data_IF_002892151319
#
_entry.id   IF_002892151319
#
_cell.length_a   1.000
_cell.length_b   1.000
_cell.length_c   1.000
_cell.angle_alpha   90.00
_cell.angle_beta   90.00
_cell.angle_gamma   90.00
#
_symmetry.space_group_name_H-M   'P 1'
#
loop_
_entity.id
_entity.type
_entity.pdbx_description
1 polymer ?
#
# COMPACT_ATOMS: atom_id res chain seq x y z
N UNK A 1 22.10 -19.70 -15.90
CA UNK A 1 22.10 -19.04 -14.99
C UNK A 1 20.42 -19.08 -13.77
N UNK A 2 21.46 -19.25 -12.68
CA UNK A 2 20.96 -20.39 -11.62
C UNK A 2 19.02 -20.13 -10.83
N UNK A 3 18.23 -20.54 -10.90
CA UNK A 3 17.27 -20.89 -10.30
C UNK A 3 17.27 -20.24 -8.93
N UNK A 4 18.42 -20.04 -8.32
CA UNK A 4 18.77 -19.41 -7.09
C UNK A 4 19.03 -17.92 -7.03
N UNK A 5 19.49 -17.40 -8.38
CA UNK A 5 19.70 -15.99 -8.73
C UNK A 5 18.23 -15.08 -8.50
N UNK A 6 16.89 -16.21 -9.11
CA UNK A 6 16.05 -15.66 -9.50
C UNK A 6 15.44 -15.50 -7.87
N UNK A 7 15.12 -16.45 -7.24
CA UNK A 7 14.83 -16.02 -5.61
C UNK A 7 15.00 -14.94 -5.13
N UNK A 8 16.87 -14.58 -4.78
CA UNK A 8 17.43 -13.57 -4.17
C UNK A 8 17.19 -12.20 -5.26
N UNK A 9 17.28 -12.29 -6.30
CA UNK A 9 17.02 -10.77 -6.86
C UNK A 9 15.38 -10.26 -6.49
N UNK A 10 14.30 -11.32 -6.60
CA UNK A 10 12.75 -10.85 -6.32
C UNK A 10 12.50 -10.49 -4.68
N UNK A 11 13.64 -11.05 -3.64
CA UNK A 11 13.37 -10.84 -2.53
C UNK A 11 13.94 -9.69 -2.37
N UNK A 12 15.09 -9.01 -2.77
CA UNK A 12 15.74 -8.26 -2.49
C UNK A 12 14.54 -6.66 -3.47
N UNK A 13 13.69 -7.24 -4.15
CA UNK A 13 13.00 -5.98 -5.32
C UNK A 13 12.17 -5.90 -4.39
N UNK A 14 11.17 -6.84 -3.29
CA UNK A 14 10.18 -6.75 -2.60
C UNK A 14 10.66 -6.05 -1.62
N UNK A 15 11.59 -6.12 -0.76
CA UNK A 15 12.67 -5.35 0.24
C UNK A 15 12.57 -3.58 -0.54
N UNK A 16 13.19 -3.66 -1.46
CA UNK A 16 13.15 -2.05 -2.27
C UNK A 16 11.51 -1.47 -2.20
N UNK A 17 10.65 -2.57 -2.71
CA UNK A 17 8.91 -1.70 -2.76
C UNK A 17 9.28 -1.24 -1.68
N UNK A 18 8.72 -2.19 -0.71
CA UNK A 18 7.96 -2.04 1.06
C UNK A 18 8.86 -0.57 1.36
N UNK A 19 9.95 -0.65 1.17
CA UNK A 19 11.14 0.57 1.48
C UNK A 19 10.23 1.56 0.56
N UNK A 20 10.56 1.63 -0.58
CA UNK A 20 10.20 2.76 -0.92
C UNK A 20 8.92 3.53 -0.80
N UNK A 21 7.41 2.23 -0.22
CA UNK A 21 6.61 3.28 0.04
C UNK A 21 6.16 3.29 1.67
N UNK A 22 7.11 2.80 2.29
CA UNK A 22 7.40 3.67 4.06
C UNK A 22 7.68 4.74 4.01
N UNK A 23 9.19 4.71 3.29
CA UNK A 23 10.07 5.72 3.24
C UNK A 23 9.35 7.26 2.48
N UNK A 24 8.26 6.70 1.48
CA UNK A 24 7.44 8.05 0.64
C UNK A 24 6.37 8.77 1.86
N UNK A 25 6.07 7.49 2.66
CA UNK A 25 5.06 7.90 3.70
C UNK A 25 5.68 8.61 5.20
N UNK A 26 6.92 7.90 5.54
CA UNK A 26 7.42 8.78 6.16
C UNK A 26 7.94 10.76 6.11
N UNK A 27 8.25 10.71 4.56
CA UNK A 27 8.63 11.65 4.30
C UNK A 27 7.59 12.83 4.23
N UNK A 28 6.31 12.53 3.89
CA UNK A 28 5.00 12.87 3.99
C UNK A 28 4.61 13.25 5.13
N UNK A 29 4.93 12.50 6.27
CA UNK A 29 4.30 12.74 7.46
C UNK A 29 5.28 14.07 8.04
N UNK A 30 6.69 13.99 7.14
CA UNK A 30 7.38 14.80 8.36
C UNK A 30 7.40 16.04 7.54
N UNK A 31 6.62 16.45 5.78
CA UNK A 31 7.05 17.38 5.05
C UNK A 31 5.63 18.24 5.19
N UNK A 32 4.53 17.57 5.11
CA UNK A 32 3.11 17.61 5.01
C UNK A 32 2.15 17.58 6.41
N UNK A 33 1.38 18.70 6.57
CA UNK A 33 0.29 18.76 7.59
C UNK A 33 -0.74 17.99 7.28
N UNK A 34 -1.01 17.33 8.78
CA UNK A 34 -2.35 16.57 8.42
C UNK A 34 -3.74 17.59 7.89
N UNK A 35 -4.04 16.75 7.14
CA UNK A 35 -5.12 17.33 5.90
C UNK A 35 -5.13 18.42 4.98
N UNK A 36 -3.92 18.60 4.85
CA UNK A 36 -2.81 19.51 4.06
C UNK A 36 -3.09 19.15 2.52
N UNK A 37 -2.88 19.81 1.72
CA UNK A 37 -3.39 19.77 0.20
C UNK A 37 -1.77 20.36 -0.11
N UNK A 38 -0.82 20.08 -1.17
CA UNK A 38 -0.12 20.42 -1.85
C UNK A 38 -0.17 20.23 -3.54
N UNK A 39 -0.70 21.30 -3.66
CA UNK A 39 -0.72 21.27 -5.28
C UNK A 39 0.63 21.40 -6.45
N UNK A 40 0.76 20.05 -7.10
CA UNK A 40 1.42 19.84 -7.49
C UNK A 40 1.40 20.34 -9.63
N UNK A 41 0.09 19.85 -9.60
CA UNK A 41 -0.31 20.67 -10.93
C UNK A 41 -2.04 20.87 -11.07
N UNK A 42 -2.31 20.97 -12.00
CA UNK A 42 -3.68 20.54 -12.31
C UNK A 42 -4.38 19.42 -12.09
N UNK A 43 -4.12 18.49 -11.73
CA UNK A 43 -4.67 17.06 -11.97
C UNK A 43 -4.39 16.70 -10.14
N UNK A 44 -3.08 17.05 -9.93
CA UNK A 44 -2.31 16.04 -8.74
C UNK A 44 -1.81 16.90 -7.71
N UNK A 45 -1.95 16.68 -6.44
CA UNK A 45 -1.78 16.60 -5.46
C UNK A 45 -1.19 15.89 -4.67
N UNK A 46 0.36 16.21 -3.57
CA UNK A 46 -0.01 15.68 -2.50
C UNK A 46 -0.41 15.61 -1.10
N UNK A 47 -0.84 14.88 -0.57
CA UNK A 47 -1.42 15.40 0.61
C UNK A 47 -1.08 14.21 1.96
N UNK A 48 -1.42 14.92 3.13
CA UNK A 48 -0.94 13.41 4.16
C UNK A 48 -2.83 13.25 4.90
N UNK A 49 -3.39 12.62 4.59
CA UNK A 49 -4.57 11.59 5.27
C UNK A 49 -4.05 10.56 5.74
N UNK A 50 -4.96 10.14 6.90
CA UNK A 50 -4.47 8.82 7.79
C UNK A 50 -6.25 8.00 7.54
N UNK A 51 -5.70 6.95 7.29
CA UNK A 51 -6.85 6.17 6.72
C UNK A 51 -6.75 4.97 7.15
N UNK A 52 -7.41 4.86 8.53
CA UNK A 52 -8.13 4.15 9.71
C UNK A 52 -8.93 2.94 8.86
N UNK A 53 -9.80 2.66 7.66
CA UNK A 53 -10.01 1.79 6.81
C UNK A 53 -10.22 1.45 6.74
N UNK A 54 -10.92 0.55 5.58
CA UNK A 54 -10.24 0.27 3.62
C UNK A 54 -10.56 0.96 2.83
N UNK A 55 -10.21 0.71 1.75
CA UNK A 55 -10.60 1.36 0.45
C UNK A 55 -11.50 2.83 0.77
N UNK A 56 -11.03 3.64 0.24
CA UNK A 56 -12.02 5.11 0.67
C UNK A 56 -12.55 5.25 1.96
N UNK A 57 -11.86 5.15 3.41
CA UNK A 57 -11.88 5.66 4.82
C UNK A 57 -12.95 4.33 5.01
N UNK A 58 -13.69 3.66 4.36
CA UNK A 58 -15.03 2.94 5.14
C UNK A 58 -14.72 1.45 5.85
N UNK A 59 -15.92 1.92 6.99
CA UNK A 59 -15.47 1.16 8.27
C UNK A 59 -14.47 1.59 8.98
N UNK A 60 -14.11 3.39 8.75
CA UNK A 60 -12.94 3.64 9.74
C UNK A 60 -13.60 4.20 11.16
N UNK A 61 -15.01 4.69 11.68
CA UNK A 61 -15.30 4.65 12.39
C UNK A 61 -15.77 3.25 13.19
N UNK A 62 -16.15 2.02 12.49
CA UNK A 62 -16.70 0.99 13.14
C UNK A 62 -15.82 -0.20 14.10
N UNK A 63 -14.33 0.08 13.74
CA UNK A 63 -13.54 -1.42 13.75
C UNK A 63 -12.08 -0.73 14.21
N UNK A 64 -11.59 -1.02 15.27
CA UNK A 64 -10.40 -0.81 15.29
C UNK A 64 -9.17 -1.16 14.18
N UNK A 65 -8.11 -0.66 14.67
CA UNK A 65 -6.63 -0.75 13.47
C UNK A 65 -6.55 -2.82 13.51
N UNK A 66 -6.53 -3.16 14.72
CA UNK A 66 -6.48 -4.90 14.78
C UNK A 66 -7.27 -5.30 14.09
N UNK A 67 -8.63 -5.12 13.82
CA UNK A 67 -9.52 -5.84 12.95
C UNK A 67 -8.71 -5.77 11.80
N UNK A 68 -8.71 -4.48 10.99
CA UNK A 68 -8.10 -4.25 9.60
C UNK A 68 -6.69 -5.69 9.32
N UNK A 69 -5.95 -5.38 10.60
CA UNK A 69 -4.61 -6.21 10.41
C UNK A 69 -4.68 -7.81 10.31
N UNK A 70 -5.86 -8.10 11.18
CA UNK A 70 -6.47 -9.11 11.37
C UNK A 70 -6.81 -10.16 9.49
N UNK A 71 -7.54 -8.93 9.01
CA UNK A 71 -8.23 -9.62 8.17
C UNK A 71 -7.80 -10.10 6.80
N UNK A 72 -6.57 -8.07 6.54
CA UNK A 72 -5.64 -8.21 5.57
C UNK A 72 -4.47 -8.97 5.95
N UNK A 73 -3.87 -9.80 7.00
CA UNK A 73 -3.24 -10.81 7.13
C UNK A 73 -3.90 -12.20 7.00
N UNK A 74 -4.62 -12.39 7.25
CA UNK A 74 -5.78 -13.90 6.69
C UNK A 74 -5.87 -13.46 4.91
N UNK A 75 -5.76 -12.72 4.42
CA UNK A 75 -6.07 -12.34 2.88
C UNK A 75 -4.99 -12.74 2.20
N UNK A 76 -3.59 -12.18 3.02
CA UNK A 76 -2.63 -12.03 2.47
C UNK A 76 -1.99 -13.69 2.59
N UNK A 77 -2.18 -14.34 3.57
CA UNK A 77 -1.49 -15.47 3.64
C UNK A 77 -2.12 -16.10 3.03
N UNK A 78 -3.51 -16.10 2.73
CA UNK A 78 -3.88 -16.69 1.41
C UNK A 78 -3.86 -16.97 0.02
N UNK A 79 -3.42 -15.29 -0.52
CA UNK A 79 -2.95 -14.82 -1.21
C UNK A 79 -1.88 -15.42 -1.90
N UNK A 80 -0.62 -15.67 -0.63
CA UNK A 80 0.32 -16.48 -0.43
C UNK A 80 0.31 -18.01 -0.91
N UNK A 81 -1.10 -18.42 -0.38
CA UNK A 81 -1.27 -19.99 -0.96
C UNK A 81 -1.60 -20.13 -2.16
N UNK A 82 -2.02 -19.28 -3.17
CA UNK A 82 -2.40 -18.67 -4.22
C UNK A 82 -1.09 -18.83 -5.05
N UNK A 83 -0.43 -17.74 -4.46
CA UNK A 83 0.89 -17.42 -5.23
C UNK A 83 2.35 -18.55 -5.30
N UNK A 84 2.05 -19.78 -4.26
CA UNK A 84 2.80 -21.35 -4.22
C UNK A 84 2.23 -21.73 -5.17
N UNK A 85 0.98 -22.26 -5.53
CA UNK A 85 0.44 -23.10 -6.05
C UNK A 85 0.20 -23.03 -7.62
N UNK A 86 0.21 -21.50 -8.69
CA UNK A 86 0.59 -20.57 -9.65
C UNK A 86 1.39 -20.98 -10.39
N UNK A 87 1.42 -21.76 -11.20
CA UNK A 87 2.72 -22.07 -12.22
C UNK A 87 2.64 -20.91 -13.55
N UNK A 88 2.22 -20.15 -13.57
CA UNK A 88 1.58 -18.83 -14.23
C UNK A 88 3.05 -18.01 -13.87
N UNK A 89 3.75 -17.11 -15.05
CA UNK A 89 4.73 -16.33 -14.44
C UNK A 89 4.18 -15.21 -14.15
N UNK A 90 3.01 -15.05 -15.02
CA UNK A 90 2.23 -13.29 -15.23
C UNK A 90 1.35 -13.51 -13.42
N UNK A 91 1.17 -14.45 -13.67
CA UNK A 91 -0.34 -14.44 -12.51
C UNK A 91 0.61 -14.46 -11.20
N UNK A 92 2.22 -15.19 -10.84
CA UNK A 92 2.82 -15.15 -9.98
C UNK A 92 3.34 -13.24 -9.87
N UNK A 93 3.84 -12.87 -10.83
CA UNK A 93 3.86 -11.74 -10.94
C UNK A 93 3.28 -10.89 -10.03
N UNK A 94 1.53 -10.65 -10.65
CA UNK A 94 0.46 -10.20 -9.78
C UNK A 94 0.71 -10.07 -8.66
N UNK A 95 0.65 -11.56 -8.10
CA UNK A 95 0.17 -11.96 -6.81
C UNK A 95 1.31 -11.57 -5.62
N UNK A 96 2.57 -11.59 -6.61
CA UNK A 96 3.73 -10.95 -5.80
C UNK A 96 3.86 -9.18 -5.43
N UNK A 97 3.16 -8.71 -6.77
CA UNK A 97 2.38 -7.30 -5.79
C UNK A 97 1.67 -7.24 -5.24
N UNK A 98 0.57 -7.80 -5.04
CA UNK A 98 -0.27 -7.93 -4.06
C UNK A 98 0.03 -8.15 -2.73
N UNK A 99 1.05 -9.14 -2.30
CA UNK A 99 1.26 -9.25 -1.06
C UNK A 99 2.35 -8.44 -0.65
N UNK A 100 3.38 -7.69 -1.81
CA UNK A 100 4.26 -6.45 -1.18
C UNK A 100 3.31 -5.34 -0.88
N UNK A 101 2.01 -5.12 -1.47
CA UNK A 101 1.11 -3.67 -0.95
C UNK A 101 0.69 -4.02 0.15
N UNK A 102 0.26 -5.21 0.58
CA UNK A 102 -0.61 -5.47 1.74
C UNK A 102 -0.07 -5.78 3.09
N UNK A 103 1.49 -6.70 2.66
CA UNK A 103 2.49 -6.07 4.16
C UNK A 103 2.70 -4.51 3.93
N UNK A 104 2.86 -4.30 3.08
CA UNK A 104 3.39 -2.60 3.46
C UNK A 104 2.27 -2.03 4.63
N UNK A 105 1.17 -1.71 3.81
CA UNK A 105 -0.49 -1.44 4.87
C UNK A 105 -0.55 -2.16 5.65
N UNK A 106 -0.11 -3.49 6.33
CA UNK A 106 0.20 -4.21 7.39
C UNK A 106 0.47 -3.33 8.07
N UNK A 107 2.14 -3.48 7.83
CA UNK A 107 3.48 -2.25 8.57
C UNK A 107 2.89 -1.12 8.80
N UNK A 108 2.24 -0.48 8.60
CA UNK A 108 1.57 0.95 8.76
C UNK A 108 0.57 0.65 9.82
N UNK A 109 -0.45 -0.13 9.73
CA UNK A 109 -1.53 -0.40 10.72
C UNK A 109 -1.14 -0.91 12.38
N UNK A 110 0.26 -1.62 11.96
CA UNK A 110 0.90 -1.85 13.19
C UNK A 110 1.68 -0.60 13.81
N UNK A 111 2.71 -0.10 13.24
CA UNK A 111 3.23 0.77 13.65
C UNK A 111 2.16 2.20 14.28
N UNK A 112 1.69 2.29 13.31
CA UNK A 112 0.64 3.90 13.58
C UNK A 112 -0.83 4.02 13.69
N UNK A 113 -1.71 2.51 13.56
CA UNK A 113 -2.37 2.45 13.56
C UNK A 113 -3.64 2.29 12.70
N UNK A 114 -2.95 3.34 11.01
CA UNK A 114 -3.91 3.97 10.23
C UNK A 114 -2.92 3.55 9.25
N UNK A 115 -2.94 3.86 8.42
CA UNK A 115 -2.34 3.83 6.69
C UNK A 115 -2.02 5.23 6.27
N UNK A 116 -0.63 5.46 5.81
CA UNK A 116 -0.88 6.94 5.36
C UNK A 116 -1.29 7.34 3.76
N UNK A 117 -2.33 8.07 3.45
CA UNK A 117 -2.57 8.31 2.06
C UNK A 117 -2.30 9.22 1.69
N UNK A 118 -1.09 9.36 0.54
CA UNK A 118 -0.30 10.79 0.04
C UNK A 118 -0.74 11.53 -1.69
N UNK A 119 -1.17 10.60 -2.04
CA UNK A 119 -1.33 10.88 -3.75
C UNK A 119 -2.58 10.95 -4.17
N UNK A 120 -3.02 12.29 -4.17
CA UNK A 120 -4.43 12.66 -4.82
C UNK A 120 -4.43 13.20 -5.93
N UNK A 121 -5.47 12.67 -6.46
CA UNK A 121 -5.55 12.77 -8.06
C UNK A 121 -7.04 13.70 -8.09
N UNK A 122 -6.84 15.01 -9.06
CA UNK A 122 -8.52 16.04 -8.96
C UNK A 122 -8.51 15.87 -10.16
N UNK A 123 -9.92 16.31 -10.47
CA UNK A 123 -10.27 16.97 -11.77
C UNK A 123 -11.20 18.11 -11.76
N UNK A 124 -11.52 19.26 -11.55
CA UNK A 124 -11.72 20.50 -10.99
C UNK A 124 -12.06 20.06 -9.78
N UNK A 125 -13.81 20.51 -9.29
CA UNK A 125 -14.48 19.75 -7.71
C UNK A 125 -14.32 17.96 -7.65
N UNK A 126 -13.98 17.55 -8.40
CA UNK A 126 -14.00 15.73 -8.08
C UNK A 126 -12.47 15.43 -7.71
N UNK A 127 -12.55 14.68 -6.37
CA UNK A 127 -11.46 14.34 -6.02
C UNK A 127 -11.30 13.14 -5.92
N UNK A 128 -10.62 11.91 -6.59
CA UNK A 128 -10.48 10.89 -6.47
C UNK A 128 -9.77 10.60 -4.90
N UNK A 129 -10.03 9.66 -4.50
CA UNK A 129 -9.89 9.22 -3.15
C UNK A 129 -8.17 9.16 -2.70
N UNK A 130 -7.58 9.52 -2.08
CA UNK A 130 -6.12 9.48 -1.83
C UNK A 130 -5.72 8.34 -1.53
N UNK A 131 -4.54 7.63 -2.21
CA UNK A 131 -4.05 6.33 -2.25
C UNK A 131 -2.01 6.56 -1.88
N UNK A 132 -1.56 5.45 -2.30
CA UNK A 132 -0.38 5.12 -1.44
C UNK A 132 -0.19 4.73 -2.61
N UNK A 133 1.54 3.87 -2.21
CA UNK A 133 2.50 3.23 -3.68
C UNK A 133 2.43 1.56 -3.10
N UNK A 134 1.71 1.41 -1.89
CA UNK A 134 1.32 0.05 -1.34
C UNK A 134 -0.21 -0.63 -2.05
N UNK A 135 -0.98 0.42 -2.45
CA UNK A 135 -2.47 0.46 -3.05
C UNK A 135 -2.10 0.35 -4.48
N UNK A 136 -0.94 1.04 -5.06
CA UNK A 136 -0.85 0.86 -6.70
C UNK A 136 -0.06 -0.47 -6.91
N UNK A 137 0.41 -1.05 -5.58
CA UNK A 137 0.96 -2.47 -5.30
C UNK A 137 -0.14 -3.44 -5.99
N UNK A 138 -1.34 -3.37 -5.42
CA UNK A 138 -2.56 -3.57 -4.76
C UNK A 138 -3.46 -4.32 -6.38
N UNK A 139 -3.15 -3.19 -7.27
CA UNK A 139 -4.31 -2.96 -8.14
C UNK A 139 -3.60 -3.40 -9.28
#
# INVERSE_FOLDING_TARGET
>A
MSLKNNFVTKFFLAIILIFLDIFSKQLVVRFVELNQFISINFFFDIVYIRNYGISFGLLADLYSAWIFILIGTLITVFIIFIYIQSMDKFEKLGLAFIIIGAISNIIDRIFNGFVIDFISFHYKEFYWPAFNFADIYIS
#
